data_IF_133474645282
#
_entry.id   IF_133474645282
#
_cell.length_a   1.000
_cell.length_b   1.000
_cell.length_c   1.000
_cell.angle_alpha   90.00
_cell.angle_beta   90.00
_cell.angle_gamma   90.00
#
_symmetry.space_group_name_H-M   'P 1'
#
loop_
_entity.id
_entity.type
_entity.pdbx_description
1 polymer ?
#
# COMPACT_ATOMS: atom_id res chain seq x y z
N UNK A 1 -21.53 -9.17 -16.79
CA UNK A 1 -21.80 -10.40 -16.91
C UNK A 1 -22.40 -10.50 -17.97
N UNK A 2 -23.53 -9.82 -18.46
CA UNK A 2 -24.29 -9.93 -19.67
C UNK A 2 -24.12 -9.37 -20.93
N UNK A 3 -23.32 -8.22 -20.85
CA UNK A 3 -23.35 -7.48 -22.73
C UNK A 3 -22.86 -7.97 -23.29
N UNK A 4 -21.50 -8.59 -23.13
CA UNK A 4 -20.69 -9.46 -24.25
C UNK A 4 -21.15 -10.73 -24.42
N UNK A 5 -22.21 -11.63 -23.39
CA UNK A 5 -22.64 -12.87 -24.19
C UNK A 5 -24.05 -12.31 -24.70
N UNK A 6 -24.64 -11.21 -24.22
CA UNK A 6 -25.68 -10.85 -25.54
C UNK A 6 -26.05 -10.27 -26.62
N UNK A 7 -24.39 -9.43 -26.66
CA UNK A 7 -23.68 -8.89 -28.27
C UNK A 7 -24.11 -9.99 -28.62
N UNK A 8 -22.91 -11.23 -27.91
CA UNK A 8 -22.73 -12.45 -29.19
C UNK A 8 -24.02 -13.61 -29.38
N UNK A 9 -25.11 -13.49 -28.63
CA UNK A 9 -25.70 -13.97 -29.14
C UNK A 9 -26.94 -13.47 -29.97
N UNK A 10 -26.79 -11.86 -30.24
CA UNK A 10 -27.42 -10.69 -31.56
C UNK A 10 -26.28 -11.15 -32.66
N UNK A 11 -25.35 -11.52 -32.52
CA UNK A 11 -24.49 -11.77 -33.95
C UNK A 11 -24.10 -10.69 -34.07
N UNK A 12 -23.71 -9.35 -32.86
CA UNK A 12 -22.73 -8.40 -33.20
C UNK A 12 -21.27 -8.51 -33.65
N UNK A 13 -20.57 -8.07 -34.08
CA UNK A 13 -19.37 -7.96 -34.47
C UNK A 13 -18.17 -7.83 -32.88
N UNK A 14 -17.84 -8.72 -32.84
CA UNK A 14 -17.04 -8.71 -31.26
C UNK A 14 -15.69 -8.45 -31.76
N UNK A 15 -14.26 -8.05 -31.50
CA UNK A 15 -13.19 -7.61 -31.54
C UNK A 15 -12.47 -7.85 -30.23
N UNK A 16 -11.75 -8.97 -30.26
CA UNK A 16 -10.46 -8.84 -29.17
C UNK A 16 -9.28 -7.94 -29.74
N UNK A 17 -9.17 -6.98 -29.17
CA UNK A 17 -7.73 -6.15 -28.85
C UNK A 17 -6.61 -6.47 -27.99
N UNK A 18 -5.81 -7.48 -28.21
CA UNK A 18 -4.96 -7.86 -27.39
C UNK A 18 -3.87 -6.23 -26.65
N UNK A 19 -4.05 -6.03 -25.47
CA UNK A 19 -3.10 -5.39 -24.56
C UNK A 19 -2.24 -5.99 -24.35
N UNK A 20 -0.41 -5.25 -24.72
CA UNK A 20 0.96 -5.62 -24.01
C UNK A 20 1.61 -4.66 -23.23
N UNK A 21 0.23 -3.78 -22.59
CA UNK A 21 0.78 -2.93 -21.43
C UNK A 21 0.58 -3.80 -19.60
N UNK A 22 1.27 -2.90 -18.83
CA UNK A 22 0.50 -3.43 -17.88
C UNK A 22 -0.54 -3.36 -17.27
N UNK A 23 -1.41 -4.84 -16.68
CA UNK A 23 -3.01 -4.42 -16.20
C UNK A 23 -2.86 -5.30 -14.76
N UNK A 24 -3.66 -4.98 -14.42
CA UNK A 24 -3.81 -5.99 -13.04
C UNK A 24 -5.16 -5.92 -12.65
N UNK A 25 -5.78 -7.17 -12.19
CA UNK A 25 -7.40 -7.29 -11.66
C UNK A 25 -7.04 -6.92 -9.86
N UNK A 26 -8.15 -5.54 -9.70
CA UNK A 26 -7.94 -5.13 -8.22
C UNK A 26 -9.16 -5.62 -7.34
N UNK A 27 -9.52 -6.76 -7.59
CA UNK A 27 -10.61 -7.37 -6.97
C UNK A 27 -11.01 -8.01 -5.37
N UNK A 28 -9.51 -7.91 -5.18
CA UNK A 28 -9.09 -9.16 -3.50
C UNK A 28 -8.36 -7.84 -2.90
N UNK A 29 -8.06 -8.28 -1.00
CA UNK A 29 -6.99 -6.91 -0.38
C UNK A 29 -5.66 -7.61 -1.06
N UNK A 30 -5.54 -8.91 -1.00
CA UNK A 30 -3.88 -9.08 -1.99
C UNK A 30 -3.52 -8.51 -3.12
N UNK A 31 -4.82 -8.57 -4.13
CA UNK A 31 -4.41 -8.31 -5.47
C UNK A 31 -4.35 -6.75 -5.51
N UNK A 32 -4.80 -6.06 -3.87
CA UNK A 32 -4.66 -4.43 -3.76
C UNK A 32 -3.15 -3.83 -3.50
N UNK A 33 -3.03 -4.87 -2.24
CA UNK A 33 -1.65 -4.93 -1.86
C UNK A 33 0.02 -5.43 -3.30
N UNK A 34 -0.49 -6.01 -3.62
CA UNK A 34 0.29 -6.87 -5.09
C UNK A 34 0.83 -5.58 -5.74
N UNK A 35 -0.51 -5.07 -6.22
CA UNK A 35 -0.59 -3.55 -7.56
C UNK A 35 0.27 -2.56 -6.99
N UNK A 36 -0.16 -1.83 -5.74
CA UNK A 36 0.98 -1.34 -4.59
C UNK A 36 2.79 -1.56 -4.86
N UNK A 37 2.98 -2.55 -4.53
CA UNK A 37 4.00 -3.31 -4.32
C UNK A 37 4.80 -3.60 -5.97
N UNK A 38 4.04 -3.76 -6.85
CA UNK A 38 4.94 -3.68 -8.30
C UNK A 38 5.01 -2.01 -8.63
N UNK A 39 4.12 -1.20 -8.01
CA UNK A 39 4.85 0.33 -8.13
C UNK A 39 6.12 0.80 -7.84
N UNK A 40 7.19 -0.22 -6.59
CA UNK A 40 8.12 -0.11 -5.78
C UNK A 40 9.22 -0.70 -7.07
N UNK A 41 8.57 -1.77 -7.66
CA UNK A 41 9.61 -2.48 -8.46
C UNK A 41 10.30 -1.75 -9.57
N UNK A 42 11.37 -1.47 -10.02
CA UNK A 42 11.91 -1.09 -10.91
C UNK A 42 12.04 -1.15 -12.48
N UNK A 43 11.26 -2.50 -12.57
CA UNK A 43 11.43 -2.90 -13.65
C UNK A 43 9.72 -2.96 -14.05
N UNK A 44 8.78 -2.39 -13.63
CA UNK A 44 7.30 -1.79 -13.90
C UNK A 44 6.93 -1.18 -14.51
N UNK A 45 6.06 -1.66 -16.27
CA UNK A 45 6.60 -0.88 -17.50
C UNK A 45 5.26 0.18 -17.26
N UNK A 46 5.66 0.89 -15.85
CA UNK A 46 4.58 2.11 -15.64
C UNK A 46 5.58 2.99 -15.48
N UNK A 47 5.64 4.19 -15.78
CA UNK A 47 6.30 5.34 -15.62
C UNK A 47 5.69 6.75 -14.88
N UNK A 48 5.52 6.76 -13.29
CA UNK A 48 4.92 7.51 -12.73
C UNK A 48 5.36 9.04 -12.68
N UNK A 49 7.02 8.61 -13.35
CA UNK A 49 7.48 10.31 -13.13
C UNK A 49 7.22 10.55 -14.72
N UNK A 50 5.86 10.17 -15.63
CA UNK A 50 5.85 11.04 -16.91
C UNK A 50 5.01 12.14 -16.82
N UNK A 51 5.94 13.26 -17.61
CA UNK A 51 5.17 14.23 -17.28
C UNK A 51 4.39 14.58 -18.29
N UNK A 52 4.68 13.72 -19.85
CA UNK A 52 3.70 14.05 -20.93
C UNK A 52 2.01 13.45 -20.53
N UNK A 53 2.01 12.79 -19.97
CA UNK A 53 0.91 11.96 -19.27
C UNK A 53 0.48 11.47 -17.93
N UNK A 54 0.19 13.07 -17.28
CA UNK A 54 0.17 13.05 -15.83
C UNK A 54 -1.03 11.87 -15.32
N UNK A 55 -0.87 11.52 -14.34
CA UNK A 55 -2.04 10.78 -14.16
C UNK A 55 -2.05 12.09 -12.37
N UNK A 56 -3.94 12.19 -12.54
CA UNK A 56 -4.60 12.86 -11.64
C UNK A 56 -5.22 12.53 -10.67
N UNK A 57 -4.42 12.95 -9.31
CA UNK A 57 -5.62 12.02 -8.03
C UNK A 57 -5.89 13.27 -7.24
N UNK A 58 -6.52 13.12 -6.61
CA UNK A 58 -6.77 14.31 -4.92
C UNK A 58 -5.68 14.26 -4.55
N UNK A 59 -4.60 15.03 -4.68
CA UNK A 59 -3.71 15.55 -4.00
C UNK A 59 -3.87 16.89 -3.21
N UNK A 60 -3.93 16.56 -1.66
CA UNK A 60 -3.70 17.77 -0.66
C UNK A 60 -2.44 18.51 -1.03
N UNK A 61 -2.38 19.60 -1.12
CA UNK A 61 -0.90 20.82 -0.72
C UNK A 61 -0.48 20.37 0.71
N UNK A 62 0.45 19.64 1.02
CA UNK A 62 1.22 19.06 2.11
C UNK A 62 2.41 19.65 2.22
N UNK A 63 2.94 19.90 3.22
CA UNK A 63 4.53 20.29 3.38
C UNK A 63 5.32 19.50 3.03
N UNK A 64 6.62 19.56 2.40
CA UNK A 64 7.89 18.33 2.08
C UNK A 64 7.85 17.47 3.45
N UNK A 65 8.04 16.13 3.01
CA UNK A 65 8.33 14.81 4.28
C UNK A 65 9.53 15.03 4.97
N UNK A 66 9.58 14.86 6.24
CA UNK A 66 10.60 14.61 7.12
C UNK A 66 11.13 13.75 7.49
N UNK A 67 12.48 13.53 7.10
CA UNK A 67 12.60 11.90 7.47
C UNK A 67 14.10 12.34 8.58
N UNK A 68 13.48 11.50 9.70
CA UNK A 68 14.45 11.96 11.06
C UNK A 68 16.06 11.87 11.08
N UNK A 69 16.67 11.96 12.04
CA UNK A 69 18.12 11.85 12.19
C UNK A 69 18.56 10.15 12.28
N UNK A 70 17.60 9.65 12.75
CA UNK A 70 17.75 7.89 13.00
C UNK A 70 16.60 7.19 12.16
N UNK A 71 16.26 7.55 11.18
CA UNK A 71 15.28 6.73 10.22
C UNK A 71 15.99 6.15 9.03
N UNK A 72 15.57 4.81 9.27
CA UNK A 72 15.96 4.10 7.43
C UNK A 72 14.62 4.24 6.66
N UNK A 73 14.80 4.87 5.57
CA UNK A 73 13.91 4.49 4.50
C UNK A 73 14.55 3.69 3.43
N UNK A 74 13.97 2.77 3.07
CA UNK A 74 14.85 1.96 1.85
C UNK A 74 13.48 1.38 0.55
N UNK A 75 14.07 1.37 -0.59
CA UNK A 75 12.94 0.82 -1.59
C UNK A 75 11.30 1.25 -1.31
N UNK A 76 11.39 2.33 -0.81
CA UNK A 76 9.94 2.64 -0.51
C UNK A 76 9.75 4.06 -1.54
N UNK A 77 8.13 3.77 -1.82
CA UNK A 77 7.92 5.85 -1.96
C UNK A 77 6.76 6.47 -0.64
N UNK A 78 7.50 7.70 -0.70
CA UNK A 78 7.26 8.45 0.32
C UNK A 78 6.74 9.48 0.17
N UNK A 79 5.22 9.88 0.35
CA UNK A 79 4.47 11.34 -0.21
C UNK A 79 4.86 12.35 0.66
N UNK A 80 4.10 13.58 0.43
CA UNK A 80 4.61 14.65 1.10
C UNK A 80 3.72 14.88 2.43
N UNK A 81 4.16 15.74 2.96
CA UNK A 81 3.68 15.60 4.88
C UNK A 81 3.85 14.53 6.06
N UNK A 82 4.47 13.69 5.23
CA UNK A 82 4.93 12.26 6.30
C UNK A 82 6.05 13.08 6.72
N UNK A 83 5.52 12.17 8.42
CA UNK A 83 6.95 12.53 9.41
C UNK A 83 7.57 10.77 9.73
N UNK A 84 9.10 11.08 8.93
CA UNK A 84 9.75 9.36 9.45
C UNK A 84 10.64 9.45 10.52
N UNK A 85 10.34 9.01 11.93
CA UNK A 85 11.18 9.06 12.43
C UNK A 85 11.82 7.29 12.91
N UNK A 86 11.23 6.77 12.51
CA UNK A 86 11.28 4.94 12.66
C UNK A 86 11.99 4.39 11.50
N UNK A 87 11.85 2.84 10.57
CA UNK A 87 12.19 2.52 9.64
C UNK A 87 10.55 1.62 9.20
N UNK A 88 11.19 2.41 7.70
CA UNK A 88 10.12 1.70 6.72
C UNK A 88 11.13 1.23 5.27
N UNK A 89 10.83 0.06 5.03
CA UNK A 89 11.32 -0.96 3.80
C UNK A 89 10.79 -1.37 2.85
N UNK A 90 10.36 -1.06 1.49
CA UNK A 90 9.52 -1.74 1.12
C UNK A 90 7.93 -1.85 0.71
N UNK A 91 7.64 -0.59 0.95
CA UNK A 91 6.43 0.02 1.62
C UNK A 91 6.01 1.34 0.55
N UNK A 92 4.40 1.57 0.63
CA UNK A 92 4.12 2.70 0.41
C UNK A 92 3.39 3.55 1.23
N UNK A 93 3.56 4.84 1.52
CA UNK A 93 3.87 5.77 2.53
C UNK A 93 2.93 6.87 1.67
N UNK A 94 1.41 7.16 2.12
CA UNK A 94 0.55 7.92 1.59
C UNK A 94 1.26 9.19 2.40
N UNK A 95 0.28 10.41 2.16
CA UNK A 95 0.74 11.75 2.35
C UNK A 95 0.18 11.63 4.01
N UNK A 96 0.63 12.88 4.65
CA UNK A 96 0.29 12.88 5.77
C UNK A 96 0.91 11.98 7.08
N UNK A 97 1.62 10.71 6.61
CA UNK A 97 1.79 9.23 7.85
C UNK A 97 2.75 10.15 8.45
N UNK A 98 2.51 9.48 9.82
CA UNK A 98 3.46 9.04 11.15
C UNK A 98 3.85 7.77 10.86
N UNK A 99 5.41 7.94 11.07
CA UNK A 99 6.04 6.74 11.90
C UNK A 99 7.38 7.36 12.94
N UNK A 100 6.51 7.14 14.23
CA UNK A 100 7.47 7.06 15.37
C UNK A 100 8.66 6.60 15.37
N UNK A 101 9.23 6.79 16.11
CA UNK A 101 10.67 6.03 16.50
C UNK A 101 10.49 4.79 16.96
N UNK A 102 11.48 4.04 16.22
CA UNK A 102 11.26 2.63 17.00
C UNK A 102 10.56 1.75 16.28
N UNK A 103 9.85 2.89 15.52
CA UNK A 103 8.51 1.66 14.84
C UNK A 103 9.21 0.74 13.45
N UNK A 104 8.44 0.01 13.03
CA UNK A 104 9.15 -0.80 11.72
C UNK A 104 8.20 -0.72 10.74
N UNK A 105 8.39 -0.47 9.53
CA UNK A 105 7.32 -0.81 8.59
C UNK A 105 7.66 -1.71 7.71
N UNK A 106 7.37 -2.82 6.81
CA UNK A 106 8.27 -3.53 5.99
C UNK A 106 6.95 -4.23 5.42
N UNK A 107 6.80 -3.81 3.91
CA UNK A 107 6.24 -4.48 2.76
C UNK A 107 4.75 -4.45 2.91
N UNK A 108 4.51 -2.87 3.47
CA UNK A 108 3.30 -2.43 3.66
C UNK A 108 2.56 -1.53 3.01
N UNK A 109 1.37 -0.73 2.82
CA UNK A 109 0.90 0.39 2.61
C UNK A 109 0.37 1.19 3.94
N UNK A 110 0.99 2.25 4.01
CA UNK A 110 0.14 3.24 4.76
C UNK A 110 -0.78 3.90 4.24
N UNK A 111 -2.04 4.10 4.48
CA UNK A 111 -3.20 5.09 3.42
C UNK A 111 -2.48 6.39 4.17
N UNK A 112 -3.26 7.53 3.85
CA UNK A 112 -2.94 8.69 4.15
C UNK A 112 -3.75 9.37 5.73
N UNK A 113 -2.55 10.30 6.50
CA UNK A 113 -2.85 10.63 7.68
C UNK A 113 -2.84 9.49 8.33
N UNK A 114 -2.31 8.06 8.22
CA UNK A 114 -2.46 6.98 9.10
C UNK A 114 -0.78 7.21 10.28
N UNK A 115 -1.13 6.84 11.72
CA UNK A 115 -0.02 6.46 12.74
C UNK A 115 0.64 6.02 13.01
N UNK A 116 1.79 5.44 13.20
CA UNK A 116 2.30 3.98 13.48
C UNK A 116 3.25 4.53 15.07
N UNK A 117 3.03 4.35 15.99
CA UNK A 117 3.55 4.71 17.23
C UNK A 117 4.95 4.05 17.75
N UNK A 118 5.49 4.42 18.47
CA UNK A 118 6.53 4.17 19.29
C UNK A 118 6.45 2.62 19.22
N UNK A 119 7.48 1.95 18.34
CA UNK A 119 7.60 0.40 18.75
C UNK A 119 7.12 -0.09 18.21
N UNK A 120 6.05 0.24 17.26
CA UNK A 120 4.95 -0.47 16.45
C UNK A 120 5.52 -1.54 15.39
N UNK A 121 5.36 -2.51 14.92
CA UNK A 121 5.41 -3.20 13.79
C UNK A 121 4.14 -3.83 12.95
N UNK A 122 4.83 -3.08 11.85
CA UNK A 122 3.52 -3.21 10.71
C UNK A 122 4.50 -4.45 9.49
N UNK A 123 3.81 -5.10 9.09
CA UNK A 123 4.67 -6.35 8.04
C UNK A 123 3.62 -6.88 7.46
N UNK A 124 3.41 -6.97 6.01
CA UNK A 124 2.52 -7.20 5.00
C UNK A 124 1.00 -6.89 5.51
N UNK A 125 0.86 -5.38 5.26
CA UNK A 125 -0.64 -4.67 6.04
C UNK A 125 -0.93 -3.82 4.92
N UNK A 126 -2.16 -3.85 5.38
CA UNK A 126 -3.17 -2.39 4.37
C UNK A 126 -3.12 -1.65 6.08
N UNK A 127 -2.58 -0.08 6.12
CA UNK A 127 -3.52 0.38 7.29
C UNK A 127 -4.14 1.64 6.59
N UNK A 128 -5.76 1.48 6.97
CA UNK A 128 -6.52 2.45 5.86
C UNK A 128 -5.92 3.81 6.47
N UNK A 129 -6.71 4.61 6.06
CA UNK A 129 -6.85 6.33 6.47
C UNK A 129 -7.21 6.82 7.70
N UNK A 130 -6.06 7.53 8.02
CA UNK A 130 -6.20 8.28 9.91
C UNK A 130 -6.78 6.91 10.92
N UNK A 131 -5.73 5.81 10.35
CA UNK A 131 -5.78 4.69 11.68
C UNK A 131 -4.86 5.15 12.61
N UNK A 132 -4.99 4.56 13.89
CA UNK A 132 -3.38 4.61 14.87
C UNK A 132 -2.63 3.41 15.41
N UNK A 133 -1.89 3.03 15.29
CA UNK A 133 -1.24 1.84 15.58
C UNK A 133 -0.51 2.01 16.54
N UNK A 134 -1.16 1.53 17.62
CA UNK A 134 -0.56 1.62 19.33
C UNK A 134 0.45 1.37 19.41
N UNK A 135 1.54 2.24 20.82
CA UNK A 135 2.73 2.03 21.03
C UNK A 135 3.06 0.52 21.26
N UNK A 136 4.19 -0.47 20.22
CA UNK A 136 3.93 -1.59 20.67
C UNK A 136 3.73 -2.70 19.96
N UNK A 137 2.46 -2.55 19.29
CA UNK A 137 1.43 -3.43 18.58
C UNK A 137 2.03 -4.03 17.28
N UNK A 138 1.68 -4.72 17.08
CA UNK A 138 2.31 -5.97 16.17
C UNK A 138 1.00 -6.52 14.96
N UNK A 139 1.21 -5.77 13.46
CA UNK A 139 0.10 -6.10 12.70
C UNK A 139 1.20 -7.07 11.29
N UNK A 140 -0.24 -7.85 11.00
CA UNK A 140 0.44 -8.69 10.36
C UNK A 140 1.99 -9.01 10.57
N UNK A 141 2.75 -10.26 9.14
CA UNK A 141 3.51 -10.96 9.83
C UNK A 141 4.34 -11.70 8.66
N UNK A 142 5.15 -11.99 8.39
CA UNK A 142 5.70 -12.31 7.37
C UNK A 142 5.23 -13.84 7.07
N UNK A 143 5.15 -14.13 5.52
CA UNK A 143 4.80 -15.57 5.26
C UNK A 143 5.59 -16.62 5.83
N UNK A 144 7.11 -15.99 5.78
CA UNK A 144 8.00 -16.81 6.21
C UNK A 144 7.84 -17.88 7.81
N UNK A 145 7.28 -16.80 8.65
CA UNK A 145 7.02 -16.69 10.22
C UNK A 145 5.59 -17.57 10.73
N UNK A 146 4.73 -17.83 9.58
CA UNK A 146 3.78 -18.74 9.56
C UNK A 146 3.81 -19.71 9.02
N UNK A 147 3.19 -20.58 10.59
CA UNK A 147 3.31 -22.10 10.18
C UNK A 147 2.08 -22.72 9.16
N UNK A 148 1.05 -22.21 9.30
CA UNK A 148 0.05 -22.43 8.21
C UNK A 148 -0.27 -21.62 7.02
N UNK A 149 0.27 -21.73 6.26
CA UNK A 149 0.57 -20.75 5.35
C UNK A 149 -0.64 -20.46 4.63
N UNK A 150 -1.78 -21.33 4.77
CA UNK A 150 -2.92 -21.47 4.37
C UNK A 150 -4.02 -20.71 4.99
N UNK A 151 -3.94 -20.11 6.08
CA UNK A 151 -4.69 -19.57 6.67
C UNK A 151 -3.39 -17.64 6.63
N UNK A 152 -2.44 -17.79 5.84
CA UNK A 152 -1.73 -16.57 5.91
C UNK A 152 -2.55 -15.33 4.55
N UNK A 153 -2.64 -14.41 5.51
CA UNK A 153 -2.90 -13.14 4.20
C UNK A 153 -2.45 -11.72 4.63
N UNK A 154 -2.71 -10.79 3.92
CA UNK A 154 -2.52 -9.29 3.98
C UNK A 154 -3.42 -8.76 5.17
N UNK A 155 -2.85 -8.09 6.28
CA UNK A 155 -2.93 -7.91 7.32
C UNK A 155 -3.78 -6.54 6.91
N UNK A 156 -5.12 -6.06 7.40
CA UNK A 156 -5.84 -4.54 7.48
C UNK A 156 -6.75 -4.31 8.62
N UNK A 157 -6.00 -3.16 8.29
CA UNK A 157 -6.04 -2.10 9.73
C UNK A 157 -6.94 -1.08 9.86
N UNK A 158 -7.73 -0.75 10.01
CA UNK A 158 -8.77 0.41 9.64
C UNK A 158 -9.30 1.16 10.76
N UNK A 159 -9.67 2.53 9.91
CA UNK A 159 -9.93 3.75 10.96
C UNK A 159 -10.87 3.89 12.61
N UNK A 160 -11.54 2.98 12.36
CA UNK A 160 -12.13 2.28 13.44
C UNK A 160 -11.60 1.79 14.80
N UNK A 161 -10.56 1.13 14.23
CA UNK A 161 -9.64 -0.66 15.07
C UNK A 161 -8.44 0.61 15.66
N UNK A 162 -8.22 0.57 17.05
CA UNK A 162 -7.35 0.97 17.72
C UNK A 162 -6.62 0.11 18.67
N UNK A 163 -5.90 -0.45 17.59
CA UNK A 163 -5.02 -1.84 18.26
C UNK A 163 -4.06 -1.38 19.02
N UNK A 164 -4.00 -1.94 20.15
CA UNK A 164 -2.73 -2.12 20.96
C UNK A 164 -1.99 -2.93 21.39
N UNK A 165 -0.84 -2.39 21.90
CA UNK A 165 0.08 -4.04 22.13
C UNK A 165 -0.82 -5.56 23.09
N UNK A 166 -1.00 -6.38 22.45
CA UNK A 166 -2.38 -7.17 23.17
C UNK A 166 -3.58 -7.44 22.86
N UNK A 167 -3.74 -6.72 21.64
CA UNK A 167 -4.79 -7.32 21.13
C UNK A 167 -5.35 -7.92 20.34
#
# INVERSE_FOLDING_TARGET
KNIIPDMREAGEKLVAYRFDGYWKDVGTIDSLWEANMDLINPNIPIDLYDTSWKIYSRNPVMPPQSIGKNAQVQNSMVTEGCVIDGSVEFSMISDGVTVEEGAEILDSILMPGAVVKKGAKVEYAIVGENTVIGENAQIGARPETIEDKDSWGVAVAVSYTHLRAHE
#
